data_IF_592244075360
#
_entry.id   IF_592244075360
#
_cell.length_a   1.000
_cell.length_b   1.000
_cell.length_c   1.000
_cell.angle_alpha   90.00
_cell.angle_beta   90.00
_cell.angle_gamma   90.00
#
_symmetry.space_group_name_H-M   'P 1'
#
loop_
_entity.id
_entity.type
_entity.pdbx_description
1 polymer ?
#
# COMPACT_ATOMS: atom_id res chain seq x y z
N UNK A 1 -23.77 24.46 17.79
CA UNK A 1 -23.49 24.03 16.77
C UNK A 1 -22.24 23.16 16.83
N UNK A 2 -21.96 21.99 16.64
CA UNK A 2 -20.81 21.14 16.56
C UNK A 2 -20.24 21.24 15.17
N UNK A 3 -19.47 22.02 14.41
CA UNK A 3 -18.77 22.00 13.57
C UNK A 3 -18.13 20.71 13.32
N UNK A 4 -18.77 19.76 12.41
CA UNK A 4 -18.04 18.18 11.84
C UNK A 4 -16.57 18.63 10.97
N UNK A 5 -15.73 18.33 11.53
CA UNK A 5 -14.44 18.01 11.08
C UNK A 5 -14.11 17.38 9.97
N UNK A 6 -14.41 17.52 8.85
CA UNK A 6 -14.25 16.57 7.57
C UNK A 6 -12.31 16.66 6.91
N UNK A 7 -12.06 15.68 8.38
CA UNK A 7 -10.65 15.98 8.27
C UNK A 7 -10.16 13.93 8.21
N UNK A 8 -9.15 13.49 7.75
CA UNK A 8 -9.12 12.60 7.56
C UNK A 8 -8.93 11.78 9.35
N UNK A 9 -9.11 10.82 9.35
CA UNK A 9 -9.39 9.87 10.69
C UNK A 9 -8.03 9.59 11.19
N UNK A 10 -8.13 9.82 12.70
CA UNK A 10 -5.98 9.72 13.41
C UNK A 10 -6.02 8.07 12.96
N UNK A 11 -6.62 7.26 13.61
CA UNK A 11 -6.17 6.02 13.69
C UNK A 11 -5.72 5.45 11.93
N UNK A 12 -6.80 5.21 10.96
CA UNK A 12 -6.21 5.11 9.73
C UNK A 12 -4.99 6.45 9.40
N UNK A 13 -4.63 7.36 9.44
CA UNK A 13 -3.86 8.07 8.99
C UNK A 13 -2.49 7.05 9.88
N UNK A 14 -2.39 6.99 11.30
CA UNK A 14 -0.90 6.66 12.36
C UNK A 14 -0.75 5.22 11.30
N UNK A 15 -1.95 4.28 11.11
CA UNK A 15 -1.23 3.36 10.72
C UNK A 15 -0.96 3.15 9.08
N UNK A 16 -1.28 4.14 8.28
CA UNK A 16 -1.06 4.43 6.86
C UNK A 16 0.76 5.02 6.81
N UNK A 17 0.61 5.64 7.84
CA UNK A 17 2.08 6.05 8.04
C UNK A 17 3.07 5.13 8.60
N UNK A 18 2.56 4.20 9.77
CA UNK A 18 3.56 3.37 10.27
C UNK A 18 3.35 2.12 9.14
N UNK A 19 2.50 1.88 8.26
CA UNK A 19 3.20 1.00 7.08
C UNK A 19 4.08 1.78 6.20
N UNK A 20 3.89 2.88 5.61
CA UNK A 20 5.01 3.50 5.31
C UNK A 20 6.25 3.72 5.67
N UNK A 21 6.59 3.92 6.83
CA UNK A 21 8.04 3.74 7.52
C UNK A 21 8.16 2.20 7.59
N UNK A 22 7.43 1.66 7.69
CA UNK A 22 8.15 0.43 7.62
C UNK A 22 8.43 0.00 5.63
N UNK A 23 7.72 0.28 5.43
CA UNK A 23 8.27 -0.04 3.73
C UNK A 23 9.66 0.75 3.68
N UNK A 24 9.83 1.96 3.99
CA UNK A 24 10.99 2.78 4.05
C UNK A 24 11.92 2.31 4.42
N UNK A 25 12.36 1.66 5.83
CA UNK A 25 12.88 1.36 6.70
C UNK A 25 13.45 -0.13 5.81
N UNK A 26 12.17 -0.56 5.59
CA UNK A 26 12.85 -2.21 4.80
C UNK A 26 14.06 -1.97 3.04
N UNK A 27 13.74 -0.41 3.22
CA UNK A 27 14.80 -0.12 1.49
C UNK A 27 16.20 1.11 2.08
N UNK A 28 15.89 1.29 3.46
CA UNK A 28 16.84 2.23 3.76
C UNK A 28 17.74 2.22 3.56
N UNK A 29 18.47 0.81 3.84
CA UNK A 29 19.62 0.16 3.60
C UNK A 29 20.28 -0.04 2.32
N UNK A 30 19.55 -0.10 1.49
CA UNK A 30 19.55 -0.74 0.04
C UNK A 30 20.48 0.38 -0.98
N UNK A 31 19.89 1.48 -1.01
CA UNK A 31 20.78 2.16 -2.03
C UNK A 31 20.29 3.94 -1.16
N UNK A 32 21.29 4.85 -1.76
CA UNK A 32 20.62 6.29 -1.23
C UNK A 32 19.51 6.97 -2.20
N UNK A 33 19.59 6.27 -3.11
CA UNK A 33 18.44 6.56 -4.12
C UNK A 33 16.99 5.85 -3.69
N UNK A 34 17.24 4.86 -3.29
CA UNK A 34 15.46 4.00 -2.75
C UNK A 34 15.43 4.57 -1.32
N UNK A 35 16.51 5.03 -0.67
CA UNK A 35 15.92 5.92 0.88
C UNK A 35 15.48 7.29 0.36
N UNK A 36 16.02 7.90 -0.55
CA UNK A 36 15.46 9.38 -0.68
C UNK A 36 14.07 8.90 -1.41
N UNK A 37 13.68 8.03 -2.39
CA UNK A 37 12.10 8.21 -2.97
C UNK A 37 11.56 7.78 -1.65
N UNK A 38 11.90 6.64 -0.84
CA UNK A 38 11.11 6.37 0.32
C UNK A 38 10.77 7.62 1.23
N UNK A 39 11.50 8.36 1.40
CA UNK A 39 11.51 10.00 2.51
C UNK A 39 10.47 10.59 1.57
N UNK A 40 10.68 11.01 0.18
CA UNK A 40 9.63 11.70 -0.36
C UNK A 40 8.27 11.13 -0.71
N UNK A 41 8.60 9.84 -0.64
CA UNK A 41 7.34 9.11 -0.17
C UNK A 41 6.44 9.36 0.70
N UNK A 42 6.97 9.00 1.30
CA UNK A 42 7.14 9.23 3.56
C UNK A 42 5.93 10.78 3.51
N UNK A 43 6.94 11.85 3.14
CA UNK A 43 7.03 13.28 3.09
C UNK A 43 5.11 13.56 2.44
N UNK A 44 5.44 13.49 1.21
CA UNK A 44 3.97 13.43 0.53
C UNK A 44 2.57 12.65 0.75
N UNK A 45 2.66 11.41 1.48
CA UNK A 45 1.83 10.86 1.59
C UNK A 45 1.58 11.88 3.43
N UNK A 46 2.32 11.81 4.30
CA UNK A 46 1.89 12.80 5.58
C UNK A 46 1.27 13.72 4.52
N UNK A 47 2.00 14.74 3.94
CA UNK A 47 1.26 16.16 3.50
C UNK A 47 -0.19 15.43 2.76
N UNK A 48 -0.34 14.38 2.21
CA UNK A 48 -1.46 13.86 1.77
C UNK A 48 -2.76 13.62 2.88
N UNK A 49 -2.19 13.24 4.12
CA UNK A 49 -2.79 13.17 5.51
C UNK A 49 -3.61 14.14 5.97
N UNK A 50 -2.26 15.36 5.95
CA UNK A 50 -2.47 16.17 7.24
C UNK A 50 -3.43 17.47 6.21
N UNK A 51 -3.54 17.36 4.75
CA UNK A 51 -4.22 18.34 3.92
C UNK A 51 -5.37 17.80 3.48
N UNK A 52 -5.69 16.13 3.96
CA UNK A 52 -6.76 15.44 3.26
C UNK A 52 -7.30 15.28 1.70
N UNK A 53 -5.61 15.27 1.32
CA UNK A 53 -5.85 15.37 -0.32
C UNK A 53 -5.37 13.59 -1.13
N UNK A 54 -6.34 13.22 -1.23
CA UNK A 54 -6.35 11.89 -1.76
C UNK A 54 -5.01 11.87 -2.95
N UNK A 55 -4.40 12.91 -3.96
CA UNK A 55 -3.56 12.47 -5.03
C UNK A 55 -1.93 12.73 -4.47
N UNK A 56 -2.07 13.12 -3.47
CA UNK A 56 -0.69 13.57 -2.23
C UNK A 56 -0.66 11.79 -1.85
N UNK A 57 -1.57 11.40 -1.42
CA UNK A 57 -1.17 10.18 -0.84
C UNK A 57 -1.36 8.88 -2.04
N UNK A 58 -1.82 9.22 -3.12
CA UNK A 58 -1.53 8.39 -4.46
C UNK A 58 -0.06 8.83 -4.76
N UNK A 59 0.45 9.80 -4.35
CA UNK A 59 1.95 10.42 -5.32
C UNK A 59 3.01 9.86 -4.26
N UNK A 60 2.54 10.09 -2.55
CA UNK A 60 3.32 8.98 -1.66
C UNK A 60 3.65 7.48 -1.93
N UNK A 61 2.56 6.90 -1.81
CA UNK A 61 2.42 5.39 -2.20
C UNK A 61 3.76 5.04 -3.76
N UNK A 62 3.16 6.18 -4.60
CA UNK A 62 4.09 5.58 -5.58
C UNK A 62 5.50 5.86 -5.44
N UNK A 63 5.74 6.92 -4.51
CA UNK A 63 7.61 7.00 -4.58
C UNK A 63 7.82 5.84 -3.42
N UNK A 64 7.28 5.55 -2.38
CA UNK A 64 7.48 4.48 -2.07
C UNK A 64 7.94 3.36 -2.96
N UNK A 65 6.86 3.02 -3.84
CA UNK A 65 7.05 1.51 -4.59
C UNK A 65 8.34 2.11 -5.92
N UNK A 66 8.28 3.50 -6.04
CA UNK A 66 9.70 3.91 -6.98
C UNK A 66 10.48 3.50 -6.19
N UNK A 67 11.06 3.98 -4.42
CA UNK A 67 12.03 3.55 -4.01
C UNK A 67 12.60 2.07 -3.30
N UNK A 68 11.32 1.21 -3.55
CA UNK A 68 11.52 -0.47 -3.54
C UNK A 68 11.87 -0.96 -4.70
N UNK A 69 11.12 -0.44 -6.06
CA UNK A 69 12.22 -0.69 -7.19
C UNK A 69 13.72 -0.65 -7.34
N UNK A 70 14.09 0.86 -6.56
CA UNK A 70 15.44 1.48 -6.89
C UNK A 70 15.84 0.35 -5.91
N UNK A 71 15.69 0.04 -4.76
CA UNK A 71 16.06 -1.07 -3.68
C UNK A 71 16.30 -2.26 -4.40
N UNK A 72 14.89 -2.85 -5.02
CA UNK A 72 15.50 -4.20 -6.00
C UNK A 72 16.25 -3.93 -7.14
N UNK A 73 16.31 -2.98 -7.78
CA UNK A 73 17.76 -3.00 -8.87
C UNK A 73 19.29 -2.94 -8.29
N UNK A 74 19.35 -2.15 -6.88
CA UNK A 74 20.29 -2.51 -6.39
C UNK A 74 20.61 -3.40 -5.38
N UNK A 75 20.02 -4.16 -5.58
CA UNK A 75 20.23 -5.67 -4.87
C UNK A 75 19.76 -5.96 -3.79
N UNK A 76 18.27 -5.94 -3.03
CA UNK A 76 17.56 -5.53 -1.83
C UNK A 76 17.31 -6.81 -1.84
N UNK A 77 17.35 -7.79 -0.74
CA UNK A 77 16.95 -9.28 -0.38
C UNK A 77 15.31 -9.08 -0.87
N UNK A 78 14.96 -10.21 -1.09
CA UNK A 78 13.76 -10.45 -2.17
C UNK A 78 12.65 -10.36 -0.51
N UNK A 79 12.73 -10.59 0.77
CA UNK A 79 11.85 -10.34 1.73
C UNK A 79 11.59 -9.00 1.55
N UNK A 80 12.84 -8.07 2.34
CA UNK A 80 12.69 -7.06 2.20
C UNK A 80 12.06 -6.45 0.72
N UNK A 81 12.20 -6.34 -0.17
CA UNK A 81 11.32 -5.99 -1.35
C UNK A 81 10.00 -6.06 -0.89
N UNK A 82 9.39 -7.29 -0.74
CA UNK A 82 7.95 -8.17 -0.21
C UNK A 82 7.26 -7.22 -0.01
N UNK A 83 8.41 -7.09 1.64
CA UNK A 83 7.46 -6.19 2.91
C UNK A 83 7.75 -4.39 2.30
N UNK A 84 8.47 -4.31 1.52
CA UNK A 84 8.47 -2.67 1.15
C UNK A 84 7.38 -2.42 0.40
N UNK A 85 7.38 -3.33 -0.37
CA UNK A 85 6.22 -3.38 -1.56
C UNK A 85 4.60 -3.32 -0.84
N UNK A 86 4.67 -4.44 0.01
CA UNK A 86 3.05 -4.70 1.04
C UNK A 86 3.20 -3.16 1.23
N UNK A 87 3.97 -2.62 2.35
CA UNK A 87 4.01 -1.59 3.23
C UNK A 87 3.34 -0.37 2.53
N UNK A 88 4.14 -0.28 1.31
CA UNK A 88 3.35 1.21 0.60
C UNK A 88 1.88 0.78 -0.24
N UNK A 89 1.66 -0.26 -0.39
CA UNK A 89 0.04 -0.64 -0.70
C UNK A 89 -0.87 -0.16 0.39
N UNK A 90 -0.21 -0.85 1.69
CA UNK A 90 -1.00 -1.14 2.66
C UNK A 90 -0.98 0.63 3.24
N UNK A 91 0.06 1.66 2.98
CA UNK A 91 -0.16 3.05 3.46
C UNK A 91 -1.18 3.71 2.24
N UNK A 92 -1.09 3.49 1.29
CA UNK A 92 -2.23 3.76 0.03
C UNK A 92 -3.62 3.27 0.40
N UNK A 93 -3.95 2.29 0.73
CA UNK A 93 -5.07 1.67 1.34
C UNK A 93 -5.86 2.49 2.49
N UNK A 94 -4.83 2.22 3.81
CA UNK A 94 -4.97 2.98 4.75
C UNK A 94 -5.32 4.28 4.58
N UNK A 95 -4.45 5.15 4.08
CA UNK A 95 -5.07 6.37 3.70
C UNK A 95 -5.73 7.03 3.01
N UNK A 96 -6.28 6.35 2.24
CA UNK A 96 -7.68 6.67 0.95
C UNK A 96 -8.62 6.29 1.92
N UNK A 97 -8.81 5.25 2.94
CA UNK A 97 -9.46 5.17 3.78
C UNK A 97 -9.78 6.04 5.01
N UNK A 98 -8.80 6.70 5.30
CA UNK A 98 -8.66 7.69 6.82
C UNK A 98 -9.44 8.88 6.05
N UNK A 99 -9.05 9.37 4.66
CA UNK A 99 -9.59 10.53 4.39
C UNK A 99 -11.28 10.46 3.70
N UNK A 100 -11.61 9.00 3.13
CA UNK A 100 -13.01 9.16 2.91
C UNK A 100 -13.76 9.01 3.87
N UNK A 101 -13.80 8.03 4.94
CA UNK A 101 -13.98 8.37 6.84
C UNK A 101 -14.25 9.42 6.94
N UNK A 102 -13.10 10.20 6.78
CA UNK A 102 -13.30 11.81 7.29
C UNK A 102 -14.30 12.49 6.53
N UNK A 103 -14.37 12.68 5.47
CA UNK A 103 -14.97 12.83 4.53
C UNK A 103 -16.73 12.80 4.87
N UNK A 104 -17.13 11.74 4.87
CA UNK A 104 -18.30 10.81 4.73
C UNK A 104 -18.45 11.26 6.07
N UNK A 105 -17.93 10.66 7.18
CA UNK A 105 -18.69 10.19 8.74
C UNK A 105 -18.11 11.76 9.55
N UNK A 106 -16.72 12.55 9.35
CA UNK A 106 -15.97 13.38 10.04
C UNK A 106 -15.19 12.66 11.29
N UNK A 107 -14.29 13.20 11.48
CA UNK A 107 -12.97 13.03 12.17
C UNK A 107 -13.68 12.26 13.51
N UNK A 108 -14.43 13.00 13.83
CA UNK A 108 -14.81 13.15 15.70
C UNK A 108 -16.48 11.50 15.50
N UNK A 109 -16.05 11.03 14.27
CA UNK A 109 -17.53 9.82 14.45
C UNK A 109 -16.56 8.63 15.28
N UNK A 110 -17.19 7.79 15.99
CA UNK A 110 -16.77 6.53 16.12
C UNK A 110 -16.35 5.19 15.48
N UNK A 111 -15.45 5.19 14.46
CA UNK A 111 -15.12 4.84 13.27
C UNK A 111 -14.20 3.63 13.91
N UNK A 112 -13.39 3.96 14.81
CA UNK A 112 -12.39 3.33 15.48
C UNK A 112 -12.08 1.57 15.06
N UNK A 113 -13.34 1.41 15.51
CA UNK A 113 -13.22 -0.37 15.12
C UNK A 113 -13.49 -0.55 14.11
N UNK A 114 -14.72 -0.15 12.80
CA UNK A 114 -14.24 -0.24 11.24
C UNK A 114 -12.59 -0.08 10.88
N UNK A 115 -12.08 1.06 11.37
CA UNK A 115 -10.65 1.14 10.71
C UNK A 115 -9.61 -0.15 11.32
N UNK A 116 -10.07 -0.42 12.58
CA UNK A 116 -9.43 -1.47 12.72
C UNK A 116 -9.61 -3.04 12.28
N UNK A 117 -10.57 -3.08 11.96
CA UNK A 117 -11.14 -4.22 11.39
C UNK A 117 -10.52 -3.96 9.86
N UNK A 118 -10.79 -3.04 9.39
CA UNK A 118 -10.46 -2.78 8.11
C UNK A 118 -8.24 -3.26 7.55
N UNK A 119 -7.82 -2.67 8.73
CA UNK A 119 -6.99 -2.67 8.82
C UNK A 119 -5.85 -3.93 9.25
N UNK A 120 -7.00 -4.80 10.13
CA UNK A 120 -6.65 -6.07 10.23
C UNK A 120 -6.31 -6.86 8.92
N UNK A 121 -7.53 -6.68 8.11
CA UNK A 121 -8.12 -7.34 7.20
C UNK A 121 -7.24 -7.38 6.32
N UNK A 122 -6.78 -6.21 5.96
CA UNK A 122 -5.54 -5.24 4.92
C UNK A 122 -4.25 -6.28 5.42
N UNK A 123 -4.01 -5.63 6.57
CA UNK A 123 -2.69 -6.86 6.85
C UNK A 123 -2.55 -7.96 7.00
N UNK A 124 -3.54 -8.98 7.52
CA UNK A 124 -3.25 -10.59 7.18
C UNK A 124 -3.07 -10.64 5.72
N UNK A 125 -4.15 -9.63 4.97
CA UNK A 125 -3.37 -10.25 3.38
C UNK A 125 -2.38 -10.02 2.66
N UNK A 126 -1.50 -8.96 3.45
CA UNK A 126 -0.85 -8.51 2.91
C UNK A 126 0.20 -9.34 3.40
N UNK A 127 0.47 -9.61 4.44
CA UNK A 127 1.12 -10.75 5.51
C UNK A 127 1.07 -12.06 4.54
N UNK A 128 0.04 -12.55 4.28
CA UNK A 128 -0.48 -13.68 3.52
C UNK A 128 0.55 -13.62 2.32
N UNK A 129 0.01 -12.58 1.58
CA UNK A 129 0.81 -11.63 -0.08
C UNK A 129 2.30 -12.32 0.02
N UNK A 130 2.74 -11.73 1.61
CA UNK A 130 4.47 -11.47 1.42
C UNK A 130 5.04 -13.21 1.44
N UNK A 131 4.00 -14.18 2.84
CA UNK A 131 4.54 -15.28 3.22
C UNK A 131 4.11 -16.14 1.99
N UNK A 132 3.36 -16.30 0.49
CA UNK A 132 3.37 -17.28 -0.32
C UNK A 132 4.47 -16.46 -1.64
N UNK A 133 4.59 -15.12 -1.67
CA UNK A 133 5.91 -14.72 -2.31
C UNK A 133 7.27 -14.93 -2.11
N UNK A 134 7.36 -14.91 -0.95
CA UNK A 134 8.93 -15.77 -0.31
C UNK A 134 8.84 -16.74 -0.82
N UNK A 135 7.83 -17.83 -0.17
CA UNK A 135 7.76 -19.35 -0.57
C UNK A 135 7.95 -19.69 -1.98
N UNK A 136 7.38 -18.75 -2.70
CA UNK A 136 7.36 -18.74 -4.57
C UNK A 136 8.88 -18.65 -5.03
N UNK A 137 9.42 -17.72 -4.19
CA UNK A 137 10.85 -16.98 -4.90
C UNK A 137 11.69 -18.44 -4.32
N UNK A 138 11.81 -18.63 -2.98
CA UNK A 138 12.69 -19.83 -2.04
C UNK A 138 12.39 -21.16 -3.19
N UNK A 139 11.26 -21.69 -3.89
CA UNK A 139 11.35 -23.10 -4.53
C UNK A 139 11.63 -22.54 -5.87
N UNK A 140 11.61 -21.41 -6.22
CA UNK A 140 11.46 -21.23 -7.74
C UNK A 140 13.24 -20.92 -8.21
N UNK A 141 14.10 -21.10 -7.78
CA UNK A 141 15.39 -21.20 -7.51
C UNK A 141 16.29 -21.54 -8.89
N UNK A 142 15.31 -22.01 -10.13
CA UNK A 142 15.61 -22.14 -11.27
C UNK A 142 15.82 -21.36 -12.33
N UNK A 143 15.48 -19.75 -12.21
CA UNK A 143 15.27 -18.99 -13.06
C UNK A 143 14.15 -19.48 -13.64
N UNK A 144 13.10 -18.17 -13.46
CA UNK A 144 11.64 -17.92 -14.04
C UNK A 144 11.61 -18.33 -15.32
N UNK A 145 10.99 -19.23 -16.01
CA UNK A 145 11.20 -18.74 -17.49
C UNK A 145 9.77 -17.43 -17.78
N UNK A 146 10.45 -16.91 -18.82
CA UNK A 146 9.94 -15.85 -19.16
C UNK A 146 8.41 -15.81 -19.53
N UNK A 147 7.88 -16.70 -19.41
CA UNK A 147 5.94 -17.26 -19.44
C UNK A 147 5.77 -17.12 -18.34
N UNK A 148 6.50 -17.44 -17.01
CA UNK A 148 6.04 -17.52 -15.74
C UNK A 148 5.50 -16.57 -15.85
N UNK A 149 6.21 -15.23 -15.79
CA UNK A 149 5.73 -13.62 -15.69
C UNK A 149 4.69 -13.00 -16.94
N UNK A 150 4.77 -13.73 -18.17
CA UNK A 150 3.45 -13.53 -18.99
C UNK A 150 2.07 -14.54 -18.49
N UNK A 151 2.00 -15.82 -17.42
CA UNK A 151 1.22 -16.77 -16.84
C UNK A 151 0.82 -15.21 -16.21
N UNK A 152 1.39 -14.74 -15.27
CA UNK A 152 0.96 -14.40 -13.98
C UNK A 152 0.26 -13.00 -14.25
N UNK A 153 0.78 -12.14 -15.48
CA UNK A 153 0.49 -11.05 -16.03
C UNK A 153 -1.25 -11.00 -16.28
N UNK A 154 -1.29 -12.13 -17.40
CA UNK A 154 -2.59 -12.98 -17.67
C UNK A 154 -3.38 -12.93 -17.00
N UNK A 155 -2.87 -14.01 -15.95
CA UNK A 155 -3.98 -13.97 -15.00
C UNK A 155 -4.55 -12.91 -14.40
N UNK A 156 -3.41 -11.57 -13.81
CA UNK A 156 -4.47 -10.74 -13.58
C UNK A 156 -5.05 -10.21 -14.53
N UNK A 157 -4.98 -10.12 -15.69
CA UNK A 157 -5.97 -9.46 -16.93
C UNK A 157 -7.29 -9.87 -16.52
N UNK A 158 -7.05 -11.40 -16.51
CA UNK A 158 -8.22 -12.62 -16.59
C UNK A 158 -9.02 -12.19 -15.02
N UNK A 159 -8.65 -12.15 -13.93
CA UNK A 159 -9.04 -12.15 -12.90
C UNK A 159 -9.52 -10.56 -12.78
N UNK A 160 -9.45 -9.21 -13.60
CA UNK A 160 -10.14 -7.69 -13.78
C UNK A 160 -11.14 -8.09 -14.75
N UNK A 161 -10.93 -8.48 -15.81
CA UNK A 161 -12.14 -9.13 -16.64
C UNK A 161 -13.21 -9.76 -16.05
N UNK A 162 -13.19 -10.70 -15.28
CA UNK A 162 -13.58 -11.53 -14.48
C UNK A 162 -14.60 -10.60 -13.54
N UNK A 163 -13.42 -9.75 -12.76
CA UNK A 163 -14.42 -9.16 -11.52
C UNK A 163 -15.53 -8.04 -12.58
N UNK A 164 -14.81 -7.63 -13.43
CA UNK A 164 -16.08 -6.50 -14.48
C UNK A 164 -17.15 -6.94 -14.49
N UNK A 165 -16.93 -8.19 -15.20
CA UNK A 165 -18.55 -9.09 -15.87
C UNK A 165 -19.20 -9.00 -14.61
N UNK A 166 -18.99 -9.57 -13.41
CA UNK A 166 -19.69 -9.73 -11.96
C UNK A 166 -20.44 -8.79 -11.79
N UNK A 167 -20.03 -6.99 -11.73
CA UNK A 167 -21.05 -5.81 -11.93
C UNK A 167 -22.33 -5.92 -12.30
N UNK A 168 -23.29 -5.75 -11.81
CA UNK A 168 -24.44 -5.83 -12.49
C UNK A 168 -24.50 -4.33 -13.14
N UNK A 169 -25.42 -4.75 -14.14
CA UNK A 169 -25.35 -3.37 -14.96
C UNK A 169 -26.28 -2.85 -14.45
N UNK A 170 -25.83 -1.27 -14.51
CA UNK A 170 -26.77 0.21 -13.85
C UNK A 170 -28.12 -0.08 -14.42
N UNK A 171 -29.31 0.01 -13.49
CA UNK A 171 -30.42 -0.22 -13.65
C UNK A 171 -30.86 1.24 -14.30
#
# INVERSE_FOLDING_TARGET
>A
MNRITRAPTYLSSGLSLGAALVAAAAMAVQSEIALLCCLVGVAALGGGLVTGTQPFVTAGALGLLAGTIAGGIAGAPPLATLVAVTGAILAWDLGGTAIVLGEQLGREAPTARLELFHAAGSTVVGVATVAVGFVVYETATGGQPISGVFGLVLAVFVLIIGLRTLEPAPE
#
